data_IF_836990598437
#
_entry.id   IF_836990598437
#
_cell.length_a   1.000
_cell.length_b   1.000
_cell.length_c   1.000
_cell.angle_alpha   90.00
_cell.angle_beta   90.00
_cell.angle_gamma   90.00
#
_symmetry.space_group_name_H-M   'P 1'
#
loop_
_entity.id
_entity.type
_entity.pdbx_description
1 polymer ?
#
# COMPACT_ATOMS: atom_id res chain seq x y z
N UNK A 1 -50.39 67.49 -16.89
CA UNK A 1 -51.52 66.85 -16.04
C UNK A 1 -52.03 65.65 -16.43
N UNK A 2 -52.12 64.57 -16.03
CA UNK A 2 -52.65 63.54 -15.61
C UNK A 2 -52.46 62.10 -15.11
N UNK A 3 -52.18 61.99 -13.45
CA UNK A 3 -51.75 60.92 -12.66
C UNK A 3 -52.50 59.44 -13.05
N UNK A 4 -51.60 58.51 -13.18
CA UNK A 4 -52.06 57.11 -13.36
C UNK A 4 -51.63 56.03 -12.62
N UNK A 5 -52.10 55.92 -11.53
CA UNK A 5 -51.58 55.15 -10.59
C UNK A 5 -52.22 53.61 -10.81
N UNK A 6 -51.07 52.77 -10.84
CA UNK A 6 -51.41 51.31 -10.45
C UNK A 6 -50.73 50.48 -9.43
N UNK A 7 -50.71 50.21 -8.08
CA UNK A 7 -50.51 49.79 -7.55
C UNK A 7 -50.61 48.52 -7.52
N UNK A 8 -49.55 48.24 -8.22
CA UNK A 8 -49.54 46.08 -8.20
C UNK A 8 -49.27 45.55 -6.62
N UNK A 9 -50.15 45.33 -6.38
CA UNK A 9 -50.32 44.66 -4.81
C UNK A 9 -49.09 43.06 -4.91
N UNK A 10 -48.20 42.79 -4.22
CA UNK A 10 -47.42 41.73 -3.93
C UNK A 10 -48.41 40.72 -3.19
N UNK A 11 -48.67 39.83 -3.40
CA UNK A 11 -49.69 38.42 -2.60
C UNK A 11 -48.33 37.50 -2.20
N UNK A 12 -47.30 37.40 -1.23
CA UNK A 12 -47.00 36.56 -0.67
C UNK A 12 -47.37 35.12 -0.39
N UNK A 13 -47.80 34.23 -0.85
CA UNK A 13 -48.31 33.36 0.36
C UNK A 13 -48.49 31.48 -0.43
N UNK A 14 -47.61 31.00 -0.06
CA UNK A 14 -48.11 29.48 -0.25
C UNK A 14 -47.34 28.78 -1.34
N UNK A 15 -45.37 28.29 -1.35
CA UNK A 15 -45.52 26.96 -1.56
C UNK A 15 -43.95 26.43 -0.98
N UNK A 16 -43.78 26.69 0.63
CA UNK A 16 -42.78 26.37 1.23
C UNK A 16 -42.96 25.15 1.84
N UNK A 17 -44.18 24.20 1.52
CA UNK A 17 -44.06 22.86 2.28
C UNK A 17 -43.03 21.41 1.30
N UNK A 18 -43.35 21.67 -0.25
CA UNK A 18 -43.17 20.77 -1.02
C UNK A 18 -41.51 20.75 -1.54
N UNK A 19 -40.93 22.08 -1.27
CA UNK A 19 -39.55 22.13 -2.00
C UNK A 19 -38.50 21.77 -1.15
N UNK A 20 -39.05 22.15 0.72
CA UNK A 20 -38.08 21.56 1.23
C UNK A 20 -37.77 20.15 1.99
N UNK A 21 -39.01 19.36 1.00
CA UNK A 21 -38.70 17.58 1.14
C UNK A 21 -38.33 16.86 0.01
N UNK A 22 -38.35 17.68 -0.95
CA UNK A 22 -37.15 17.16 -2.26
C UNK A 22 -35.55 17.54 -2.27
N UNK A 23 -35.10 18.19 -1.04
CA UNK A 23 -34.11 19.48 -0.47
C UNK A 23 -33.36 17.90 0.21
N UNK A 24 -34.09 17.75 1.14
CA UNK A 24 -33.63 16.59 2.14
C UNK A 24 -33.79 15.19 1.69
N UNK A 25 -34.91 14.24 0.38
CA UNK A 25 -34.52 13.76 -0.33
C UNK A 25 -32.83 13.80 -1.22
N UNK A 26 -32.28 14.94 -1.58
CA UNK A 26 -31.30 15.00 -2.32
C UNK A 26 -30.54 15.05 -1.33
N UNK A 27 -30.07 15.33 -0.42
CA UNK A 27 -28.85 14.67 0.89
C UNK A 27 -29.15 13.91 1.50
N UNK A 28 -29.76 12.80 1.33
CA UNK A 28 -29.93 11.36 2.18
C UNK A 28 -29.19 10.42 1.03
N UNK A 29 -29.13 10.86 -0.27
CA UNK A 29 -28.97 10.22 -1.42
C UNK A 29 -27.12 10.34 -1.37
N UNK A 30 -26.74 11.31 -0.41
CA UNK A 30 -24.84 10.86 -0.28
C UNK A 30 -24.57 9.76 0.15
N UNK A 31 -24.93 8.66 -0.18
CA UNK A 31 -23.88 7.26 -0.11
C UNK A 31 -22.61 7.58 0.70
N UNK A 32 -22.77 7.27 1.55
CA UNK A 32 -21.17 7.23 2.65
C UNK A 32 -20.48 5.82 1.63
N UNK A 33 -19.91 6.63 0.66
CA UNK A 33 -19.07 5.53 0.12
C UNK A 33 -17.96 4.88 0.93
N UNK A 34 -18.35 3.54 1.43
CA UNK A 34 -17.24 2.84 1.43
C UNK A 34 -16.26 2.89 0.38
N UNK A 35 -14.82 3.78 0.54
CA UNK A 35 -13.94 4.26 -0.39
C UNK A 35 -12.75 2.88 -0.15
N UNK A 36 -13.80 1.90 -1.33
CA UNK A 36 -12.78 1.06 -1.57
C UNK A 36 -12.07 1.73 -2.51
N UNK A 37 -10.63 1.42 -2.07
CA UNK A 37 -9.46 2.22 -2.72
C UNK A 37 -9.51 1.32 -4.26
N UNK A 38 -9.84 2.08 -5.07
CA UNK A 38 -9.61 1.35 -6.51
C UNK A 38 -8.47 1.55 -6.99
N UNK A 39 -8.03 0.71 -7.90
CA UNK A 39 -6.89 0.60 -9.18
C UNK A 39 -6.56 1.64 -10.23
N UNK A 40 -6.31 2.91 -10.43
CA UNK A 40 -6.46 3.76 -11.43
C UNK A 40 -5.47 3.03 -12.07
N UNK A 41 -5.76 2.81 -13.48
CA UNK A 41 -5.03 2.47 -14.49
C UNK A 41 -4.48 3.96 -15.37
N UNK A 42 -3.32 3.45 -15.44
CA UNK A 42 -2.38 5.18 -16.49
C UNK A 42 -1.93 4.76 -18.08
N UNK A 43 -2.61 5.53 -18.81
CA UNK A 43 -1.72 5.69 -20.10
C UNK A 43 -0.56 5.89 -19.79
N UNK A 44 0.04 5.36 -21.55
CA UNK A 44 1.96 5.17 -20.70
C UNK A 44 2.56 7.16 -21.09
N UNK A 45 1.62 7.84 -21.21
CA UNK A 45 1.96 9.30 -21.23
C UNK A 45 1.69 9.65 -20.01
N UNK A 46 0.50 9.23 -19.14
CA UNK A 46 0.48 9.81 -17.52
C UNK A 46 1.68 9.02 -16.81
N UNK A 47 1.69 7.77 -16.98
CA UNK A 47 2.46 6.79 -16.37
C UNK A 47 4.09 7.97 -16.42
N UNK A 48 4.59 7.72 -17.26
CA UNK A 48 5.65 8.32 -17.51
C UNK A 48 5.98 9.91 -16.31
N UNK A 49 4.56 10.48 -16.54
CA UNK A 49 5.03 11.96 -15.55
C UNK A 49 4.81 11.19 -13.82
N UNK A 50 4.06 10.55 -13.49
CA UNK A 50 3.95 10.04 -12.36
C UNK A 50 5.15 8.83 -12.23
N UNK A 51 5.72 8.54 -12.86
CA UNK A 51 7.42 7.64 -12.61
C UNK A 51 8.53 8.98 -12.59
N UNK A 52 8.48 10.31 -12.53
CA UNK A 52 9.06 11.39 -12.27
C UNK A 52 8.88 11.79 -10.98
N UNK A 53 7.24 11.71 -10.29
CA UNK A 53 7.42 11.72 -9.20
C UNK A 53 7.76 11.02 -8.20
N UNK A 54 7.76 9.46 -8.62
CA UNK A 54 8.29 8.29 -7.61
C UNK A 54 9.67 8.13 -7.54
N UNK A 55 10.47 9.14 -8.47
CA UNK A 55 12.40 8.78 -8.66
C UNK A 55 12.45 7.50 -9.22
N UNK A 56 11.71 7.13 -10.39
CA UNK A 56 11.55 5.90 -10.60
C UNK A 56 12.71 5.14 -11.21
N UNK A 57 14.22 6.39 -11.46
CA UNK A 57 15.08 6.80 -12.20
C UNK A 57 16.16 5.59 -10.79
N UNK A 58 16.13 6.21 -9.90
CA UNK A 58 16.38 5.49 -8.81
C UNK A 58 16.02 4.16 -8.61
N UNK A 59 14.88 3.84 -8.46
CA UNK A 59 14.24 2.35 -8.44
C UNK A 59 14.68 1.60 -9.08
N UNK A 60 14.51 1.93 -10.25
CA UNK A 60 15.43 0.88 -11.33
C UNK A 60 16.75 0.79 -11.34
N UNK A 61 16.97 1.68 -10.86
CA UNK A 61 18.57 1.80 -10.33
C UNK A 61 18.83 0.47 -9.30
N UNK A 62 18.52 0.69 -8.37
CA UNK A 62 18.45 -0.48 -7.25
C UNK A 62 18.50 -1.92 -7.44
N UNK A 63 17.08 -1.88 -8.26
CA UNK A 63 16.97 -3.26 -8.88
C UNK A 63 17.86 -3.83 -9.73
N UNK A 64 18.95 -3.14 -10.58
CA UNK A 64 20.27 -3.56 -11.28
C UNK A 64 21.53 -3.98 -10.29
N UNK A 65 21.00 -3.75 -9.50
CA UNK A 65 22.51 -3.85 -7.93
C UNK A 65 22.43 -5.00 -7.75
N UNK A 66 23.65 -5.76 -7.34
CA UNK A 66 23.44 -7.05 -6.24
C UNK A 66 23.04 -6.75 -5.08
N UNK A 67 22.69 -7.26 -4.00
CA UNK A 67 22.29 -7.34 -3.02
C UNK A 67 22.95 -9.04 -1.64
N UNK A 68 23.81 -9.59 -2.07
CA UNK A 68 23.92 -10.69 -1.33
C UNK A 68 23.13 -10.91 0.04
N UNK A 69 22.56 -11.54 0.12
CA UNK A 69 21.86 -11.77 1.45
C UNK A 69 23.39 -12.00 2.53
N UNK A 70 23.18 -11.58 3.89
CA UNK A 70 24.22 -11.68 4.96
C UNK A 70 23.36 -12.72 6.29
N UNK A 71 22.38 -12.58 5.81
CA UNK A 71 21.56 -13.17 7.22
C UNK A 71 20.05 -13.79 7.41
N UNK A 72 19.51 -14.59 7.57
CA UNK A 72 18.76 -15.26 7.51
C UNK A 72 17.14 -14.99 8.80
N UNK A 73 16.06 -14.30 8.56
CA UNK A 73 15.51 -14.15 10.21
C UNK A 73 13.85 -14.64 9.83
N UNK A 74 13.34 -14.78 10.42
CA UNK A 74 12.08 -15.32 10.91
C UNK A 74 11.01 -14.06 10.96
N UNK A 75 9.97 -13.79 9.90
CA UNK A 75 9.45 -12.65 9.99
C UNK A 75 7.60 -13.25 10.67
N UNK A 76 7.17 -12.56 11.25
CA UNK A 76 5.52 -12.57 11.73
C UNK A 76 5.08 -12.09 10.65
N UNK A 77 3.65 -13.31 9.82
CA UNK A 77 2.81 -12.92 8.85
C UNK A 77 1.74 -12.52 9.28
N UNK A 78 1.15 -11.37 9.95
CA UNK A 78 -0.24 -10.90 10.45
C UNK A 78 -0.67 -10.51 9.03
N UNK A 79 -2.05 -9.74 9.84
CA UNK A 79 -2.76 -8.84 9.32
C UNK A 79 -2.13 -7.38 8.60
N UNK A 80 -2.53 -6.55 7.64
CA UNK A 80 -2.04 -5.35 7.54
C UNK A 80 -2.71 -4.45 8.71
N UNK A 81 -2.52 -3.37 8.94
CA UNK A 81 -3.25 -2.64 9.24
C UNK A 81 -3.75 -1.41 8.73
N UNK A 82 -3.35 -1.30 7.73
CA UNK A 82 -4.26 -1.01 6.33
C UNK A 82 -4.81 -1.90 5.23
N UNK A 83 -5.77 -1.89 4.61
CA UNK A 83 -6.77 -2.93 4.05
C UNK A 83 -5.76 -2.53 2.62
N UNK A 84 -5.25 -3.29 2.27
CA UNK A 84 -4.08 -3.31 1.09
C UNK A 84 -4.50 -4.50 0.34
N UNK A 85 -4.76 -4.36 -0.81
CA UNK A 85 -5.20 -4.84 -1.87
C UNK A 85 -4.58 -6.22 -2.06
N UNK A 86 -4.79 -6.85 -2.72
CA UNK A 86 -3.92 -8.32 -2.95
C UNK A 86 -2.94 -7.54 -4.31
N UNK A 87 -1.82 -7.87 -3.47
CA UNK A 87 -0.51 -7.44 -4.54
C UNK A 87 0.28 -8.82 -4.61
N UNK A 88 1.03 -8.89 -5.83
CA UNK A 88 1.83 -9.50 -6.73
C UNK A 88 2.51 -10.61 -5.81
N UNK A 89 3.04 -11.47 -6.07
CA UNK A 89 4.23 -12.77 -5.51
C UNK A 89 3.62 -12.88 -4.07
N UNK A 90 4.83 -13.78 -2.83
CA UNK A 90 4.72 -13.70 -1.74
C UNK A 90 4.61 -12.26 -1.21
N UNK A 91 4.02 -11.71 -1.32
CA UNK A 91 3.65 -10.12 -0.44
C UNK A 91 2.86 -10.64 0.95
N UNK A 92 3.61 -10.02 2.06
CA UNK A 92 2.84 -10.43 3.36
C UNK A 92 3.15 -8.98 4.11
N UNK A 93 1.99 -8.07 5.20
CA UNK A 93 2.26 -7.54 5.76
C UNK A 93 3.11 -7.40 6.60
N UNK A 94 4.14 -8.03 6.89
CA UNK A 94 5.30 -7.77 7.53
C UNK A 94 6.17 -7.20 6.68
N UNK A 95 6.37 -7.19 5.80
CA UNK A 95 7.12 -6.17 4.85
C UNK A 95 6.95 -4.75 4.85
N UNK A 96 5.96 -4.13 5.69
CA UNK A 96 5.05 -2.87 5.92
C UNK A 96 5.60 -2.33 7.32
N UNK A 97 6.20 -3.50 7.89
CA UNK A 97 6.39 -3.04 9.38
C UNK A 97 8.06 -2.32 9.33
N UNK A 98 7.93 -1.28 9.70
CA UNK A 98 9.46 -0.49 9.61
C UNK A 98 10.05 -0.94 10.45
N UNK A 99 11.34 -1.19 9.54
CA UNK A 99 12.91 -1.91 10.22
C UNK A 99 13.72 -0.57 10.87
N UNK A 100 13.67 -0.97 11.77
CA UNK A 100 14.39 -0.23 12.87
C UNK A 100 16.01 -0.70 12.65
N UNK A 101 16.95 0.17 12.27
CA UNK A 101 18.48 -0.06 11.92
C UNK A 101 18.60 -1.24 13.36
N UNK A 102 19.93 -2.01 13.60
CA UNK A 102 20.30 -2.62 15.03
C UNK A 102 20.87 -2.15 15.39
N UNK A 103 20.69 -0.46 15.80
CA UNK A 103 21.93 0.76 16.60
C UNK A 103 20.90 1.34 17.20
N UNK A 104 20.50 0.62 18.57
CA UNK A 104 20.30 1.02 20.09
C UNK A 104 19.44 -0.49 20.59
N UNK A 105 20.38 -0.52 21.71
CA UNK A 105 19.82 -1.37 22.63
C UNK A 105 18.24 -1.82 22.77
N UNK A 106 17.62 -2.48 22.29
CA UNK A 106 16.68 -3.47 22.77
C UNK A 106 16.29 -4.91 22.01
N UNK A 107 16.34 -5.48 23.20
CA UNK A 107 16.29 -6.84 22.83
C UNK A 107 15.88 -7.94 22.09
N UNK A 108 17.38 -8.35 22.20
CA UNK A 108 17.04 -10.10 22.15
C UNK A 108 15.74 -10.86 21.92
N UNK A 109 14.93 -10.28 20.62
CA UNK A 109 13.61 -11.90 20.18
C UNK A 109 14.12 -13.00 20.21
N UNK A 110 15.46 -13.68 20.47
CA UNK A 110 15.51 -15.10 20.89
C UNK A 110 14.61 -16.18 21.26
N UNK A 111 13.20 -16.18 20.27
CA UNK A 111 12.65 -17.21 20.09
C UNK A 111 12.91 -18.40 20.33
N UNK A 112 13.96 -18.92 21.48
CA UNK A 112 14.17 -20.72 21.16
C UNK A 112 13.14 -21.76 20.92
N UNK A 113 13.27 -22.29 19.91
CA UNK A 113 12.77 -23.28 19.54
C UNK A 113 13.05 -24.58 20.62
N UNK A 114 11.64 -24.28 21.87
CA UNK A 114 11.38 -25.40 22.99
C UNK A 114 10.32 -26.58 22.03
N UNK A 115 11.33 -27.91 21.58
CA UNK A 115 10.78 -29.17 21.49
C UNK A 115 9.46 -29.69 22.08
N UNK A 116 8.44 -29.76 21.51
CA UNK A 116 7.49 -30.50 22.30
C UNK A 116 6.78 -31.76 21.33
N UNK A 117 6.55 -32.96 21.29
CA UNK A 117 5.88 -34.28 20.72
C UNK A 117 4.84 -34.04 20.48
N UNK A 118 3.95 -35.00 19.72
CA UNK A 118 2.67 -34.79 19.39
C UNK A 118 2.05 -35.33 19.80
N UNK A 119 0.69 -34.70 20.41
CA UNK A 119 -0.95 -35.20 20.52
C UNK A 119 -1.38 -34.32 21.56
N UNK A 120 -2.44 -33.60 20.93
CA UNK A 120 -4.22 -33.50 21.66
C UNK A 120 -4.75 -32.90 20.99
N UNK A 121 -6.49 -33.26 20.18
CA UNK A 121 -7.35 -32.35 19.83
C UNK A 121 -7.72 -31.58 20.75
N UNK A 122 -7.93 -30.35 20.45
CA UNK A 122 -9.15 -29.67 21.18
C UNK A 122 -9.18 -28.09 20.31
N UNK A 123 -10.29 -28.22 19.79
CA UNK A 123 -11.00 -27.19 18.97
C UNK A 123 -11.17 -25.74 19.61
N UNK A 124 -10.03 -25.08 19.23
CA UNK A 124 -10.25 -23.25 19.62
C UNK A 124 -9.55 -22.31 19.41
N UNK A 125 -10.39 -21.30 18.97
CA UNK A 125 -9.82 -20.04 18.29
C UNK A 125 -8.37 -19.67 18.48
N UNK A 126 -7.34 -20.36 17.62
CA UNK A 126 -5.65 -19.81 17.95
C UNK A 126 -5.54 -18.61 16.50
N UNK A 127 -5.28 -17.72 17.10
CA UNK A 127 -4.13 -16.65 16.45
C UNK A 127 -3.41 -17.03 16.25
N UNK A 128 -3.03 -18.23 15.02
CA UNK A 128 -1.78 -18.58 14.75
C UNK A 128 -0.64 -18.20 14.22
N UNK A 129 0.25 -17.15 14.80
CA UNK A 129 1.17 -16.57 14.26
C UNK A 129 1.88 -17.28 12.75
N UNK A 130 1.34 -16.94 11.60
CA UNK A 130 2.24 -17.24 10.45
C UNK A 130 3.60 -16.63 10.86
N UNK A 131 4.90 -17.10 10.09
CA UNK A 131 5.99 -16.58 10.03
C UNK A 131 6.63 -17.08 8.46
N UNK A 132 7.26 -16.18 8.33
CA UNK A 132 7.82 -16.21 6.74
C UNK A 132 9.61 -16.11 7.08
N UNK A 133 10.55 -17.16 6.38
CA UNK A 133 11.51 -16.65 6.20
C UNK A 133 11.82 -16.12 5.44
N UNK A 134 12.99 -15.10 5.54
CA UNK A 134 13.43 -13.94 5.04
C UNK A 134 15.49 -14.27 4.52
N UNK A 135 15.91 -13.67 3.53
CA UNK A 135 16.96 -13.01 3.59
C UNK A 135 16.91 -11.93 3.40
N UNK A 136 18.05 -11.09 4.56
CA UNK A 136 18.64 -10.22 4.77
C UNK A 136 19.46 -10.19 4.07
N UNK A 137 20.23 -8.88 3.45
CA UNK A 137 21.18 -7.52 3.10
C UNK A 137 20.96 -6.44 4.20
N UNK A 138 21.62 -6.86 5.24
CA UNK A 138 22.05 -5.29 5.54
C UNK A 138 23.12 -4.49 5.16
N UNK A 139 22.85 -3.19 5.03
CA UNK A 139 23.54 -2.14 4.55
C UNK A 139 22.63 -1.34 3.58
N UNK A 140 23.30 0.01 3.06
CA UNK A 140 23.35 1.00 2.57
C UNK A 140 22.87 0.78 0.84
N UNK A 141 21.67 1.08 0.78
CA UNK A 141 20.99 0.87 -0.86
C UNK A 141 21.31 2.16 -1.60
N UNK A 142 20.97 2.23 -3.25
CA UNK A 142 20.68 3.76 -3.59
C UNK A 142 19.09 4.44 -3.57
N UNK A 143 18.07 3.78 -2.75
CA UNK A 143 17.69 4.57 -2.25
C UNK A 143 17.05 4.24 -0.47
N UNK A 144 17.78 3.95 0.03
CA UNK A 144 18.25 3.70 1.64
C UNK A 144 19.06 2.38 2.19
N UNK A 145 18.59 1.65 2.78
CA UNK A 145 18.93 0.57 3.65
C UNK A 145 17.86 -0.79 3.18
N UNK A 146 19.03 -1.92 3.43
CA UNK A 146 18.19 -3.06 3.40
C UNK A 146 17.80 -3.57 2.70
N UNK A 147 17.71 -4.81 2.11
CA UNK A 147 17.00 -5.46 0.84
C UNK A 147 16.68 -6.87 1.50
N UNK A 148 15.75 -7.09 1.51
CA UNK A 148 14.55 -8.33 1.89
C UNK A 148 14.55 -9.30 0.49
N UNK A 149 14.81 -10.56 0.64
CA UNK A 149 14.55 -11.69 -0.56
C UNK A 149 13.32 -12.67 0.30
N UNK A 150 12.20 -12.88 -0.13
CA UNK A 150 11.10 -13.33 -0.31
C UNK A 150 11.31 -15.01 -1.10
N UNK A 151 11.88 -16.20 -0.66
CA UNK A 151 11.05 -17.22 -1.82
C UNK A 151 9.86 -17.44 -1.54
N UNK A 152 9.05 -17.83 -2.82
CA UNK A 152 7.47 -18.37 -2.77
C UNK A 152 7.36 -19.61 -2.51
N UNK A 153 6.72 -20.20 -1.45
CA UNK A 153 6.42 -21.28 -0.75
C UNK A 153 5.77 -22.05 -2.23
N UNK A 154 4.78 -21.17 -2.84
CA UNK A 154 3.53 -22.03 -3.75
C UNK A 154 4.70 -22.07 -4.91
N UNK A 155 5.19 -21.50 -5.29
CA UNK A 155 6.00 -21.47 -6.72
C UNK A 155 7.55 -21.27 -6.85
N UNK A 156 8.13 -22.67 -6.37
CA UNK A 156 9.41 -22.50 -6.16
C UNK A 156 10.75 -21.83 -7.22
N UNK A 157 11.46 -20.75 -7.10
CA UNK A 157 12.19 -20.46 -8.03
C UNK A 157 11.71 -18.58 -8.12
N UNK A 158 10.78 -18.69 -7.70
CA UNK A 158 10.19 -17.47 -7.32
C UNK A 158 10.65 -16.77 -6.22
N UNK A 159 10.50 -15.15 -6.36
CA UNK A 159 11.06 -14.31 -5.19
C UNK A 159 10.70 -13.07 -5.35
N UNK A 160 9.94 -12.33 -4.23
CA UNK A 160 10.07 -11.29 -4.07
C UNK A 160 11.70 -10.17 -3.56
N UNK A 161 11.84 -9.35 -4.26
CA UNK A 161 12.99 -8.45 -3.69
C UNK A 161 12.66 -7.14 -3.30
N UNK A 162 12.50 -6.67 -1.51
CA UNK A 162 12.00 -5.48 -1.53
C UNK A 162 13.13 -4.96 -0.84
N UNK A 163 12.80 -3.68 -1.03
CA UNK A 163 14.02 -2.52 -0.72
C UNK A 163 13.57 -1.52 0.48
N UNK A 164 14.44 -1.45 1.27
CA UNK A 164 13.85 -0.41 2.34
C UNK A 164 14.20 1.17 2.42
N UNK A 165 13.95 2.30 2.36
CA UNK A 165 13.87 3.68 2.74
C UNK A 165 15.24 3.78 4.14
N UNK A 166 15.33 4.61 4.19
CA UNK A 166 16.26 5.50 5.59
C UNK A 166 15.76 5.01 6.61
N UNK A 167 14.46 5.58 7.27
CA UNK A 167 13.39 5.10 7.81
C UNK A 167 13.30 4.04 8.09
N UNK A 168 13.42 2.76 7.49
CA UNK A 168 13.14 1.45 7.49
C UNK A 168 11.62 1.56 7.34
N UNK A 169 10.68 1.98 6.14
CA UNK A 169 9.80 1.90 5.48
C UNK A 169 9.93 0.96 4.01
N UNK A 170 9.22 0.01 3.51
CA UNK A 170 8.91 -0.32 2.29
C UNK A 170 9.06 1.09 1.38
N UNK A 171 10.22 0.67 0.54
CA UNK A 171 10.09 1.84 -0.66
C UNK A 171 9.81 1.25 -1.68
N UNK A 172 10.00 -0.13 -2.37
CA UNK A 172 9.65 -0.71 -3.18
C UNK A 172 9.52 -2.45 -3.54
N UNK A 173 9.40 -3.13 -4.15
CA UNK A 173 9.54 -4.78 -4.37
C UNK A 173 9.20 -4.58 -5.61
N UNK A 174 10.18 -5.89 -6.34
CA UNK A 174 10.04 -6.59 -7.92
C UNK A 174 9.31 -7.83 -7.65
N UNK A 175 8.07 -8.38 -7.92
CA UNK A 175 8.36 -9.56 -8.62
C UNK A 175 7.93 -10.03 -9.77
N UNK A 176 8.80 -10.78 -10.41
CA UNK A 176 8.48 -10.94 -12.49
C UNK A 176 8.83 -9.53 -13.12
N UNK A 177 7.58 -9.83 -13.69
CA UNK A 177 7.83 -8.60 -14.79
C UNK A 177 7.03 -7.09 -14.22
N UNK A 178 6.63 -7.26 -12.65
CA UNK A 178 6.19 -5.71 -12.03
C UNK A 178 7.19 -5.57 -10.55
N UNK A 179 6.91 -4.10 -10.89
CA UNK A 179 7.46 -3.17 -9.74
C UNK A 179 6.58 -2.31 -8.79
N UNK A 180 6.76 -2.62 -7.49
CA UNK A 180 5.58 -1.88 -6.98
C UNK A 180 6.11 -1.40 -6.02
N UNK A 181 5.90 0.69 -6.03
CA UNK A 181 6.63 1.84 -5.08
C UNK A 181 5.12 1.94 -4.21
N UNK A 182 6.00 2.40 -2.90
CA UNK A 182 5.13 2.32 -1.85
C UNK A 182 4.82 4.31 -1.74
N UNK A 183 4.44 4.95 -1.80
CA UNK A 183 4.16 6.55 -1.33
C UNK A 183 3.74 6.50 -0.17
N UNK A 184 5.06 7.40 1.09
CA UNK A 184 4.76 7.43 2.22
C UNK A 184 4.34 9.06 2.74
N UNK A 185 3.82 9.45 3.65
CA UNK A 185 3.60 10.77 4.00
C UNK A 185 3.83 9.86 5.29
N UNK A 186 4.65 10.58 6.01
CA UNK A 186 5.40 10.23 7.42
C UNK A 186 5.06 8.56 7.54
N UNK A 187 4.45 8.45 8.39
CA UNK A 187 3.79 6.92 8.82
C UNK A 187 2.81 6.52 7.63
N UNK A 188 1.96 7.05 7.31
CA UNK A 188 0.37 7.10 6.60
C UNK A 188 1.13 6.69 5.14
N UNK A 189 0.84 5.62 4.53
CA UNK A 189 0.98 4.95 3.48
C UNK A 189 -0.13 5.59 2.41
N UNK A 190 0.21 6.70 1.23
CA UNK A 190 -0.52 7.18 0.78
C UNK A 190 -1.25 6.88 -0.58
N UNK A 191 -0.34 5.95 -1.35
CA UNK A 191 -0.21 5.55 -2.60
C UNK A 191 0.68 4.28 -2.46
N UNK A 192 0.43 3.27 -3.70
CA UNK A 192 1.01 2.51 -4.25
C UNK A 192 0.97 2.63 -5.75
N UNK A 193 1.78 2.19 -6.17
CA UNK A 193 2.12 2.77 -8.13
C UNK A 193 2.61 1.19 -8.09
N UNK A 194 1.58 0.39 -9.11
CA UNK A 194 2.52 -0.89 -9.57
C UNK A 194 2.96 -0.50 -11.21
N UNK A 195 3.87 -1.12 -11.55
CA UNK A 195 4.84 -1.14 -12.71
C UNK A 195 5.08 -2.15 -13.71
N UNK A 196 4.06 -2.00 -14.67
CA UNK A 196 5.05 -3.41 -15.62
C UNK A 196 6.41 -2.96 -16.10
N UNK A 197 6.94 -3.64 -16.11
CA UNK A 197 8.07 -3.57 -17.19
C UNK A 197 8.81 -4.33 -18.03
N UNK A 198 9.60 -4.11 -19.12
CA UNK A 198 10.24 -5.08 -19.98
C UNK A 198 11.86 -6.04 -18.66
N UNK A 199 12.66 -6.57 -19.80
CA UNK A 199 13.56 -6.91 -19.10
C UNK A 199 14.78 -6.42 -18.58
N UNK A 200 15.15 -5.00 -19.48
CA UNK A 200 15.84 -4.00 -19.11
C UNK A 200 15.02 -2.55 -18.44
N UNK A 201 13.80 -2.99 -17.55
CA UNK A 201 13.29 -2.19 -16.67
C UNK A 201 12.63 -0.97 -17.41
N UNK A 202 12.29 -1.01 -18.43
CA UNK A 202 11.53 -0.06 -19.38
C UNK A 202 9.94 -0.02 -18.67
N UNK A 203 9.53 1.27 -18.39
CA UNK A 203 7.83 0.95 -18.16
C UNK A 203 7.21 0.55 -19.12
N UNK A 204 6.29 -0.66 -19.40
CA UNK A 204 5.23 -0.92 -20.19
C UNK A 204 3.66 -0.49 -19.79
N UNK A 205 2.99 -0.64 -18.71
CA UNK A 205 1.83 -0.34 -18.01
C UNK A 205 2.01 0.21 -16.47
N UNK A 206 1.08 0.51 -16.44
CA UNK A 206 1.19 0.67 -14.71
C UNK A 206 -0.22 1.33 -14.13
N UNK A 207 -0.38 1.35 -13.01
CA UNK A 207 -1.61 1.65 -12.00
C UNK A 207 -1.43 2.09 -10.68
N UNK A 208 -2.04 2.62 -10.43
CA UNK A 208 -2.46 3.41 -8.94
C UNK A 208 -3.32 3.09 -8.21
N UNK A 209 -2.92 2.97 -6.68
CA UNK A 209 -4.42 2.73 -5.79
C UNK A 209 -3.82 4.03 -4.65
N UNK A 210 -4.93 4.85 -4.21
CA UNK A 210 -4.69 5.59 -3.36
C UNK A 210 -5.62 5.77 -2.05
N UNK A 211 -4.63 5.54 -0.84
CA UNK A 211 -4.86 5.32 0.40
C UNK A 211 -5.88 6.96 1.00
N UNK A 212 -7.22 6.50 1.95
CA UNK A 212 -7.92 7.57 2.31
C UNK A 212 -6.80 8.46 3.43
#
# INVERSE_FOLDING_TARGET
MKKLKSIISTNTKFLSGTISFCILFLILNVSVFAENSEWKEYTLKELIGKLKYYTYAKVAQSLRREYPANREQIWESGNCTISVPELPGPFFCGLLKQQYPPDSTSERFYASPESLSPNSTYESDSGLKVYKNIQLYSGTTILGKNVVKIDSEENPGESIRAFYLNNGQLSHYEFRDRILIFDWSGSKLNAILEVTVDPILRPISGREILFP
#
